data_IF_184304581413
#
_entry.id   IF_184304581413
#
_cell.length_a   1.000
_cell.length_b   1.000
_cell.length_c   1.000
_cell.angle_alpha   90.00
_cell.angle_beta   90.00
_cell.angle_gamma   90.00
#
_symmetry.space_group_name_H-M   'P 1'
#
loop_
_entity.id
_entity.type
_entity.pdbx_description
1 polymer ?
#
# COMPACT_ATOMS: atom_id res chain seq x y z
N UNK A 1 -15.67 39.15 -1.26
CA UNK A 1 -14.35 37.53 -2.17
C UNK A 1 -14.09 36.80 -0.85
N UNK A 2 -15.46 35.76 -0.78
CA UNK A 2 -15.41 34.89 -0.29
C UNK A 2 -14.72 33.13 -0.31
N UNK A 3 -13.30 32.86 0.28
CA UNK A 3 -12.60 32.02 -0.10
C UNK A 3 -13.70 31.08 0.03
N UNK A 4 -14.60 30.47 -0.89
CA UNK A 4 -15.31 29.44 -0.98
C UNK A 4 -14.10 28.19 -0.40
N UNK A 5 -14.02 27.61 1.22
CA UNK A 5 -13.65 26.63 0.95
C UNK A 5 -13.88 25.10 0.20
N UNK A 6 -12.96 24.97 -0.80
CA UNK A 6 -13.42 23.83 -1.94
C UNK A 6 -13.18 22.52 -1.03
N UNK A 7 -14.09 21.67 -0.97
CA UNK A 7 -14.45 20.61 0.43
C UNK A 7 -14.44 19.74 -1.04
N UNK A 8 -13.25 19.59 -1.14
CA UNK A 8 -12.87 18.40 -1.96
C UNK A 8 -13.53 17.32 -1.28
N UNK A 9 -14.42 17.03 -2.52
CA UNK A 9 -15.46 15.74 -2.81
C UNK A 9 -14.67 14.54 -2.73
N UNK A 10 -13.98 13.99 -1.42
CA UNK A 10 -12.94 12.94 -1.55
C UNK A 10 -13.94 11.60 -2.47
N UNK A 11 -13.77 11.42 -3.63
CA UNK A 11 -14.17 10.33 -4.48
C UNK A 11 -13.45 9.09 -3.35
N UNK A 12 -14.13 7.96 -3.33
CA UNK A 12 -14.18 6.92 -2.88
C UNK A 12 -12.81 5.82 -3.95
N UNK A 13 -11.74 5.43 -2.91
CA UNK A 13 -11.02 4.47 -4.12
C UNK A 13 -11.76 3.25 -4.10
N UNK A 14 -12.94 2.93 -5.66
CA UNK A 14 -12.98 2.20 -5.64
C UNK A 14 -12.57 0.85 -6.32
N UNK A 15 -12.94 -0.37 -6.04
CA UNK A 15 -12.71 -1.34 -7.28
C UNK A 15 -10.86 -1.98 -6.90
N UNK A 16 -10.15 -1.22 -6.57
CA UNK A 16 -8.78 -2.08 -5.90
C UNK A 16 -8.42 -3.36 -5.37
N UNK A 17 -9.44 -3.08 -4.05
CA UNK A 17 -9.45 -4.79 -3.70
C UNK A 17 -10.39 -5.21 -3.69
N UNK A 18 -11.13 -6.77 -4.22
CA UNK A 18 -12.14 -7.44 -4.46
C UNK A 18 -12.85 -8.30 -3.39
N UNK A 19 -11.85 -8.43 -2.36
CA UNK A 19 -11.99 -8.21 -0.47
C UNK A 19 -11.64 -7.65 0.42
N UNK A 20 -11.87 -7.87 1.80
CA UNK A 20 -11.49 -6.84 3.02
C UNK A 20 -9.97 -6.31 2.63
N UNK A 21 -10.37 -5.13 3.02
CA UNK A 21 -8.61 -4.67 3.13
C UNK A 21 -8.41 -4.82 4.31
N UNK A 22 -7.21 -5.41 5.06
CA UNK A 22 -6.39 -6.26 5.86
C UNK A 22 -5.36 -4.83 6.90
N UNK A 23 -4.72 -4.29 5.72
CA UNK A 23 -3.82 -3.19 6.53
C UNK A 23 -3.50 -2.12 5.49
N UNK A 24 -2.25 -1.15 6.35
CA UNK A 24 -2.35 0.48 5.45
C UNK A 24 -1.52 0.99 6.05
N UNK A 25 -0.84 2.20 5.19
CA UNK A 25 0.54 2.73 5.42
C UNK A 25 0.68 4.01 4.73
N UNK A 26 0.87 5.09 5.03
CA UNK A 26 1.27 6.10 4.41
C UNK A 26 2.71 6.47 4.09
N UNK A 27 2.97 6.67 3.20
CA UNK A 27 4.36 7.16 3.46
C UNK A 27 4.36 9.15 3.36
N UNK A 28 5.81 9.56 3.67
CA UNK A 28 5.47 11.32 3.68
C UNK A 28 5.16 11.51 2.69
N UNK A 29 5.80 11.16 1.35
CA UNK A 29 5.96 11.56 -0.10
C UNK A 29 4.33 11.21 -0.40
N UNK A 30 3.09 11.06 0.30
CA UNK A 30 1.93 11.02 -0.06
C UNK A 30 1.30 9.58 -0.87
N UNK A 31 2.06 8.64 -0.29
CA UNK A 31 1.74 7.11 -1.39
C UNK A 31 1.25 6.40 -0.38
N UNK A 32 -0.07 6.26 -0.19
CA UNK A 32 -1.30 5.22 0.42
C UNK A 32 -0.77 3.46 -0.15
N UNK A 33 -0.22 3.15 0.80
CA UNK A 33 -0.44 1.12 0.45
C UNK A 33 -1.09 1.01 0.50
N UNK A 34 -1.92 -0.31 0.40
CA UNK A 34 -3.39 -0.90 1.09
C UNK A 34 -3.06 -2.42 0.56
N UNK A 35 -3.28 -3.13 1.64
CA UNK A 35 -3.72 -4.73 1.47
C UNK A 35 -4.98 -5.47 2.01
N UNK A 36 -4.89 -6.22 1.07
CA UNK A 36 -6.02 -7.31 1.62
C UNK A 36 -6.27 -8.90 1.31
N UNK A 37 -7.34 -9.31 1.90
CA UNK A 37 -7.72 -10.70 1.86
C UNK A 37 -7.49 -11.29 -0.05
N UNK A 38 -7.76 -10.37 -0.84
CA UNK A 38 -7.38 -10.89 -2.22
C UNK A 38 -6.02 -11.14 -2.78
N UNK A 39 -5.31 -10.88 -1.43
CA UNK A 39 -3.59 -11.42 -1.82
C UNK A 39 -2.80 -10.04 -2.81
N UNK A 40 -3.46 -8.82 -3.08
CA UNK A 40 -2.92 -7.87 -3.70
C UNK A 40 -2.37 -6.90 -2.37
N UNK A 41 -1.27 -5.70 -3.21
CA UNK A 41 -0.53 -4.52 -2.11
C UNK A 41 -1.20 -3.64 -3.43
N UNK A 42 -1.47 -2.55 -3.04
CA UNK A 42 -1.99 -1.35 -3.84
C UNK A 42 -1.72 0.00 -3.44
N UNK A 43 -0.81 0.44 -4.60
CA UNK A 43 -0.23 1.72 -4.43
C UNK A 43 -1.09 3.06 -4.84
N UNK A 44 -1.28 3.94 -4.17
CA UNK A 44 -1.78 5.36 -5.13
C UNK A 44 -1.52 6.47 -4.42
N UNK A 45 -1.70 7.92 -4.90
CA UNK A 45 -1.33 8.88 -4.58
C UNK A 45 -2.63 9.21 -3.87
N UNK A 46 -2.37 10.63 -3.02
CA UNK A 46 -3.31 11.16 -1.96
C UNK A 46 -4.74 11.90 -2.66
N UNK A 47 -4.86 11.68 -3.66
CA UNK A 47 -6.18 11.86 -4.84
C UNK A 47 -6.45 10.53 -4.80
N UNK A 48 -6.41 9.52 -5.01
CA UNK A 48 -6.61 7.65 -5.05
C UNK A 48 -6.35 7.54 -6.18
N UNK A 49 -5.48 8.06 -7.01
CA UNK A 49 -4.72 7.80 -8.61
C UNK A 49 -3.93 6.65 -8.56
N UNK A 50 -4.22 5.59 -9.16
CA UNK A 50 -3.28 4.09 -9.05
C UNK A 50 -1.87 4.62 -9.36
N UNK A 51 -0.91 4.26 -8.37
CA UNK A 51 0.75 3.95 -8.76
C UNK A 51 1.04 2.96 -9.41
N UNK A 52 0.35 1.76 -8.20
CA UNK A 52 1.04 0.78 -9.21
C UNK A 52 -0.10 -0.61 -8.23
N UNK A 53 0.17 -1.74 -8.59
CA UNK A 53 0.06 -3.10 -7.68
C UNK A 53 0.79 -4.17 -7.51
N UNK A 54 0.94 -4.98 -6.57
CA UNK A 54 1.83 -6.36 -6.57
C UNK A 54 0.69 -7.51 -5.93
N UNK A 55 0.61 -8.75 -6.91
CA UNK A 55 0.77 -9.52 -5.84
C UNK A 55 1.41 -9.97 -4.75
N UNK A 56 0.84 -10.51 -3.80
CA UNK A 56 1.77 -11.06 -2.73
C UNK A 56 1.12 -12.99 -2.38
N UNK A 57 2.03 -13.70 -1.47
CA UNK A 57 1.68 -14.82 -1.76
C UNK A 57 0.30 -15.69 0.16
N UNK A 58 0.22 -13.77 0.52
CA UNK A 58 -0.04 -14.69 1.69
C UNK A 58 -1.00 -13.70 2.00
N UNK A 59 -2.04 -13.30 2.77
CA UNK A 59 -2.29 -12.16 3.72
C UNK A 59 -1.36 -11.18 4.59
N UNK A 60 -1.42 -10.15 4.76
CA UNK A 60 -0.86 -9.34 5.09
C UNK A 60 -1.22 -8.71 6.01
N UNK A 61 -1.15 -8.14 7.36
CA UNK A 61 -1.83 -7.28 8.11
C UNK A 61 -1.34 -6.40 9.08
N UNK A 62 0.13 -6.03 8.97
CA UNK A 62 1.35 -4.76 8.79
C UNK A 62 1.59 -4.88 8.00
N UNK A 63 1.71 -2.90 7.58
CA UNK A 63 2.60 -2.20 6.19
C UNK A 63 3.41 -0.81 7.18
N UNK A 64 4.67 -1.14 7.23
CA UNK A 64 5.22 0.26 6.94
C UNK A 64 5.81 0.79 6.20
N UNK A 65 6.12 2.09 5.34
CA UNK A 65 7.26 2.74 4.56
C UNK A 65 9.04 2.71 5.71
N UNK A 66 9.79 2.75 5.08
CA UNK A 66 11.22 3.27 5.35
C UNK A 66 10.49 4.54 5.54
N UNK A 67 11.50 5.48 6.54
CA UNK A 67 11.60 6.99 6.80
C UNK A 67 11.60 7.74 5.14
N UNK A 68 12.75 7.09 4.37
CA UNK A 68 12.91 7.78 3.13
C UNK A 68 11.98 7.18 1.81
N UNK A 69 10.89 6.64 2.47
CA UNK A 69 9.68 6.48 1.40
C UNK A 69 10.28 5.40 0.50
N UNK A 70 11.49 4.55 -0.16
CA UNK A 70 11.90 4.11 -0.74
C UNK A 70 11.25 2.59 -0.98
N UNK A 71 11.13 1.97 0.47
CA UNK A 71 10.68 0.67 0.87
C UNK A 71 9.37 0.61 1.31
N UNK A 72 9.02 -0.54 1.22
CA UNK A 72 7.75 -1.04 2.11
C UNK A 72 8.02 -2.34 2.78
N UNK A 73 7.95 -2.38 4.03
CA UNK A 73 7.55 -3.88 5.10
C UNK A 73 6.48 -4.17 4.77
N UNK A 74 6.38 -5.80 4.86
CA UNK A 74 5.13 -6.11 4.98
C UNK A 74 4.92 -7.59 6.28
N UNK A 75 4.18 -7.24 7.25
CA UNK A 75 4.51 -8.54 8.28
C UNK A 75 3.07 -9.24 7.93
N UNK A 76 2.67 -11.02 7.53
CA UNK A 76 1.87 -11.70 7.26
C UNK A 76 1.82 -12.71 8.00
N UNK A 77 0.92 -13.80 7.84
CA UNK A 77 0.47 -15.06 8.83
C UNK A 77 1.62 -16.42 9.27
N UNK A 78 2.71 -15.83 7.76
CA UNK A 78 4.04 -16.57 8.16
C UNK A 78 5.11 -15.48 8.57
N UNK A 79 6.12 -16.35 8.86
CA UNK A 79 7.21 -15.51 9.44
C UNK A 79 8.18 -15.51 8.06
N UNK A 80 7.52 -14.42 7.59
CA UNK A 80 7.92 -13.63 5.92
C UNK A 80 8.12 -12.31 6.40
N UNK A 81 8.40 -11.44 5.93
CA UNK A 81 9.22 -10.12 6.06
C UNK A 81 8.92 -10.02 4.35
N UNK A 82 8.52 -8.82 3.87
CA UNK A 82 8.40 -8.74 2.40
C UNK A 82 9.26 -7.20 3.16
N UNK A 83 9.82 -7.04 1.67
CA UNK A 83 10.07 -5.49 1.28
C UNK A 83 10.16 -5.23 -0.06
N UNK A 84 9.08 -4.11 -0.51
CA UNK A 84 9.05 -3.61 -1.89
C UNK A 84 9.92 -2.09 -1.89
N UNK A 85 10.50 -2.35 -3.35
CA UNK A 85 10.98 -1.44 -3.49
C UNK A 85 10.08 -0.27 -4.54
N UNK A 86 9.65 0.91 -4.57
CA UNK A 86 8.33 1.76 -4.94
C UNK A 86 9.03 1.91 -6.08
N UNK A 87 10.28 2.27 -6.79
CA UNK A 87 10.70 2.67 -8.49
C UNK A 87 11.51 1.60 -8.93
N UNK A 88 11.25 0.38 -8.62
CA UNK A 88 11.59 -0.91 -9.26
C UNK A 88 9.98 -1.90 -9.62
N UNK A 89 10.41 -2.19 -10.94
CA UNK A 89 9.64 -3.31 -11.43
C UNK A 89 9.68 -4.80 -10.97
N UNK A 90 10.30 -5.00 -9.45
CA UNK A 90 11.42 -5.84 -9.45
C UNK A 90 10.31 -6.81 -8.11
N UNK A 91 10.80 -8.32 -8.11
CA UNK A 91 10.11 -9.12 -7.65
C UNK A 91 10.28 -8.76 -5.84
N UNK A 92 9.94 -8.76 -4.96
CA UNK A 92 9.71 -8.18 -3.54
C UNK A 92 10.84 -9.10 -2.70
N UNK A 93 11.54 -8.09 -2.01
CA UNK A 93 12.80 -9.59 -1.75
C UNK A 93 11.89 -10.16 -0.42
N UNK A 94 11.60 -11.54 0.02
CA UNK A 94 10.64 -11.93 0.90
C UNK A 94 12.21 -12.55 1.55
N UNK A 95 12.30 -12.21 2.86
CA UNK A 95 13.11 -13.12 3.66
C UNK A 95 12.26 -14.34 4.54
N UNK A 96 12.37 -15.52 4.90
CA UNK A 96 11.86 -16.50 5.69
C UNK A 96 12.72 -16.55 6.43
N UNK A 97 11.49 -16.47 7.69
CA UNK A 97 12.65 -17.19 9.23
C UNK A 97 12.08 -18.28 9.53
N UNK A 98 12.93 -18.92 10.21
CA UNK A 98 12.74 -20.72 10.68
C UNK A 98 12.85 -20.39 12.38
#
# INVERSE_FOLDING_TARGET
MADLMKVRSKEPILGKHSKRITSRAWSDQNVLALTGEDRKVTFSDQDGNSIGQREIKFEVHSLKFSPDGAMLSAVGDVQILYFFELNEAVIPLELIFE
#
